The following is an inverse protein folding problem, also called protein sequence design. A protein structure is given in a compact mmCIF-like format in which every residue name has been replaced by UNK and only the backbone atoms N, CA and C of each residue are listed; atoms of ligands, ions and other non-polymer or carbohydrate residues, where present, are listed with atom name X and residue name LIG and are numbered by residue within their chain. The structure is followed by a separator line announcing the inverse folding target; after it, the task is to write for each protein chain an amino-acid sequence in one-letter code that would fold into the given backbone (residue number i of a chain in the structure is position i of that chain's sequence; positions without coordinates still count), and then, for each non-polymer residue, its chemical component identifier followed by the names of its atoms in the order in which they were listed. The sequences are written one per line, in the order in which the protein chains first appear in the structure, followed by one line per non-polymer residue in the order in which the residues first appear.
data_IF_263129600047
#
_entry.id   IF_263129600047
#
_cell.length_a   1.000
_cell.length_b   1.000
_cell.length_c   1.000
_cell.angle_alpha   90.00
_cell.angle_beta   90.00
_cell.angle_gamma   90.00
#
_symmetry.space_group_name_H-M   'P 1'
#
loop_
_entity.id
_entity.type
_entity.pdbx_description
1 polymer ?
#
# COMPACT_ATOMS: atom_id res chain seq x y z
N UNK A 1 27.72 30.78 46.08
CA UNK A 1 27.09 30.94 45.25
C UNK A 1 27.03 29.19 44.35
N UNK A 2 26.38 28.34 44.32
CA UNK A 2 25.95 27.33 43.83
C UNK A 2 25.57 27.06 42.26
N UNK A 3 26.35 26.73 41.92
CA UNK A 3 25.93 26.36 40.34
C UNK A 3 25.31 25.03 39.76
N UNK A 4 23.80 24.96 39.47
CA UNK A 4 23.33 23.43 39.60
C UNK A 4 23.48 23.66 37.78
N UNK A 5 24.06 22.44 38.02
CA UNK A 5 24.53 22.03 36.40
C UNK A 5 23.29 21.46 36.13
N UNK A 6 22.20 21.68 35.36
CA UNK A 6 21.10 20.86 34.81
C UNK A 6 22.01 20.37 33.54
N UNK A 7 21.71 19.13 33.51
CA UNK A 7 22.51 17.59 32.24
C UNK A 7 21.23 17.98 31.39
N UNK A 8 20.73 18.33 30.59
CA UNK A 8 20.15 18.32 29.31
C UNK A 8 20.23 16.67 28.81
N UNK A 9 19.80 15.40 28.99
CA UNK A 9 19.88 14.02 28.28
C UNK A 9 18.55 14.43 27.46
N UNK A 10 19.51 14.87 26.03
CA UNK A 10 18.78 14.49 24.66
C UNK A 10 18.81 12.85 24.70
N UNK A 11 17.48 12.66 24.77
CA UNK A 11 16.72 10.99 24.35
C UNK A 11 16.93 11.28 22.76
N UNK A 12 17.71 10.42 21.83
CA UNK A 12 17.93 10.09 20.51
C UNK A 12 16.98 9.29 20.39
N UNK A 13 15.63 9.57 20.01
CA UNK A 13 14.95 8.23 20.17
C UNK A 13 15.20 7.85 18.45
N UNK A 14 15.88 6.61 18.20
CA UNK A 14 16.79 6.27 17.05
C UNK A 14 15.11 5.71 16.16
N UNK A 15 14.52 6.57 15.46
CA UNK A 15 13.01 6.17 14.74
C UNK A 15 13.87 5.09 13.67
N UNK A 16 13.99 4.05 14.26
CA UNK A 16 13.93 2.97 13.18
C UNK A 16 12.41 3.00 11.98
N UNK A 17 13.13 2.43 10.26
CA UNK A 17 12.03 2.86 9.99
C UNK A 17 11.20 1.39 10.04
N UNK A 18 9.95 2.04 10.30
CA UNK A 18 8.53 1.18 10.66
C UNK A 18 8.51 0.34 9.48
N UNK A 19 8.58 -0.76 9.21
CA UNK A 19 8.22 -1.63 7.98
C UNK A 19 6.84 -3.06 8.18
N UNK A 20 5.90 -2.24 7.95
CA UNK A 20 4.40 -3.24 8.03
C UNK A 20 3.93 -3.92 6.57
N UNK A 21 3.71 -5.53 6.78
CA UNK A 21 3.27 -6.41 5.48
C UNK A 21 1.17 -6.10 5.90
N UNK A 22 0.39 -5.44 4.81
CA UNK A 22 -0.46 -5.91 4.97
C UNK A 22 -0.86 -6.86 3.77
N UNK A 23 -1.60 -7.69 3.97
CA UNK A 23 -2.51 -9.01 3.53
C UNK A 23 -3.34 -8.45 2.51
N UNK A 24 -3.70 -8.09 1.60
CA UNK A 24 -4.94 -7.29 0.85
C UNK A 24 -5.96 -8.18 0.15
N UNK A 25 -5.06 -9.49 -0.06
CA UNK A 25 -5.84 -10.25 -0.58
C UNK A 25 -4.85 -12.00 -1.22
N UNK A 26 -5.41 -12.74 -0.84
CA UNK A 26 -4.93 -14.51 -0.88
C UNK A 26 -5.78 -15.43 -1.73
N UNK A 27 -6.54 -15.07 -2.51
CA UNK A 27 -7.46 -15.53 -3.14
C UNK A 27 -7.04 -15.65 -4.36
N UNK A 28 -6.99 -16.90 -5.37
CA UNK A 28 -6.91 -17.08 -6.49
C UNK A 28 -7.67 -17.07 -7.88
N UNK A 29 -7.07 -17.69 -8.74
CA UNK A 29 -8.34 -17.60 -10.14
C UNK A 29 -9.42 -17.63 -9.69
N UNK A 30 -9.90 -18.95 -8.98
CA UNK A 30 -11.42 -18.89 -8.28
C UNK A 30 -11.94 -18.21 -7.92
N UNK A 31 -13.28 -17.38 -8.19
CA UNK A 31 -13.88 -16.46 -7.99
C UNK A 31 -14.69 -16.41 -6.16
N UNK A 32 -14.06 -16.82 -5.51
CA UNK A 32 -14.67 -16.89 -3.77
C UNK A 32 -14.84 -15.93 -3.71
N UNK A 33 -16.33 -15.67 -3.33
CA UNK A 33 -16.44 -14.33 -2.55
C UNK A 33 -16.15 -13.96 -1.42
N UNK A 34 -15.20 -14.35 -0.47
CA UNK A 34 -14.85 -14.07 0.73
C UNK A 34 -13.13 -13.99 0.49
N UNK A 35 -12.82 -13.96 -0.61
CA UNK A 35 -11.29 -14.09 -0.47
C UNK A 35 -10.66 -13.28 -1.80
N UNK A 36 -10.54 -11.97 -1.66
CA UNK A 36 -9.81 -11.24 -3.20
C UNK A 36 -8.85 -11.51 -3.13
N UNK A 37 -8.15 -11.12 -4.38
CA UNK A 37 -7.15 -11.61 -5.50
C UNK A 37 -6.28 -11.48 -5.09
N UNK A 38 -5.10 -12.22 -5.38
CA UNK A 38 -3.43 -11.74 -4.63
C UNK A 38 -3.30 -10.43 -4.69
N UNK A 39 -3.02 -9.48 -3.65
CA UNK A 39 -2.49 -8.30 -3.68
C UNK A 39 -1.75 -8.39 -1.92
N UNK A 40 -0.90 -7.65 -2.16
CA UNK A 40 0.27 -7.31 -0.90
C UNK A 40 0.26 -5.70 -0.78
N UNK A 41 0.48 -5.33 0.22
CA UNK A 41 1.03 -4.11 0.70
C UNK A 41 2.13 -4.13 1.67
N UNK A 42 3.44 -3.44 1.38
CA UNK A 42 4.55 -3.57 1.86
C UNK A 42 4.45 -1.24 1.98
N UNK A 43 4.40 -1.40 3.13
CA UNK A 43 4.22 -0.30 4.35
C UNK A 43 5.64 0.21 4.77
N UNK A 44 6.69 1.45 4.16
CA UNK A 44 7.75 1.50 5.04
C UNK A 44 7.54 3.04 5.80
N UNK A 45 7.54 3.13 6.62
CA UNK A 45 6.88 4.79 7.09
C UNK A 45 5.40 4.77 6.29
N UNK A 46 5.39 5.94 6.01
CA UNK A 46 4.37 6.56 5.22
C UNK A 46 4.38 6.49 3.35
N UNK A 47 4.80 5.08 3.10
CA UNK A 47 4.71 5.18 1.59
C UNK A 47 4.60 3.07 1.77
N UNK A 48 3.66 3.07 1.28
CA UNK A 48 2.74 1.76 0.47
C UNK A 48 3.40 1.35 -1.08
N UNK A 49 3.77 1.02 -0.95
CA UNK A 49 4.55 -0.15 -2.22
C UNK A 49 3.34 -1.42 -2.47
N UNK A 50 2.54 -1.41 -3.64
CA UNK A 50 1.69 -2.64 -3.45
C UNK A 50 2.21 -3.31 -4.52
N UNK A 51 1.99 -4.77 -3.95
CA UNK A 51 2.46 -6.04 -4.97
C UNK A 51 1.22 -6.81 -5.45
N UNK A 52 1.26 -7.03 -6.87
CA UNK A 52 0.04 -7.52 -7.28
C UNK A 52 -1.28 -6.75 -7.23
N UNK A 53 -2.06 -6.75 -8.03
CA UNK A 53 -3.18 -6.16 -8.29
C UNK A 53 -4.59 -7.27 -8.66
N UNK A 54 -4.60 -8.07 -7.34
CA UNK A 54 -5.86 -8.75 -7.40
C UNK A 54 -7.07 -8.30 -7.49
N UNK A 55 -8.29 -8.61 -7.66
CA UNK A 55 -9.60 -7.92 -7.78
C UNK A 55 -9.82 -7.61 -6.50
N UNK A 56 -10.52 -6.26 -6.25
CA UNK A 56 -10.59 -5.86 -4.69
C UNK A 56 -9.74 -5.30 -3.90
N UNK A 57 -8.37 -5.19 -5.08
CA UNK A 57 -7.15 -4.86 -4.05
C UNK A 57 -7.69 -3.06 -3.40
N UNK A 58 -7.91 -2.27 -4.36
CA UNK A 58 -8.01 -0.99 -3.83
C UNK A 58 -9.19 -1.14 -2.74
N UNK A 59 -10.52 -1.59 -2.58
CA UNK A 59 -10.98 -2.21 -1.48
C UNK A 59 -10.61 -2.16 -0.06
N UNK A 60 -9.86 -3.51 -0.41
CA UNK A 60 -8.65 -3.78 0.93
C UNK A 60 -8.28 -2.80 1.69
N UNK A 61 -7.33 -2.31 0.71
CA UNK A 61 -6.28 -0.85 0.83
C UNK A 61 -7.11 0.02 1.88
N UNK A 62 -8.51 0.58 1.08
CA UNK A 62 -8.78 1.34 1.83
C UNK A 62 -10.01 0.83 3.27
N UNK A 63 -10.27 -0.23 3.55
CA UNK A 63 -10.77 -0.46 4.85
C UNK A 63 -9.50 -0.61 5.46
N UNK A 64 -7.92 -0.79 5.77
CA UNK A 64 -7.70 -0.82 6.69
C UNK A 64 -6.79 0.77 6.87
N UNK A 65 -7.22 1.47 5.74
CA UNK A 65 -7.23 3.36 6.10
C UNK A 65 -7.86 3.92 6.95
N UNK A 66 -7.65 5.18 7.48
CA UNK A 66 -8.54 5.84 8.60
C UNK A 66 -9.80 6.15 7.80
N UNK A 67 -9.68 6.24 6.89
CA UNK A 67 -10.89 6.58 6.21
C UNK A 67 -12.04 5.61 6.39
N UNK A 68 -11.79 4.63 6.56
CA UNK A 68 -12.94 3.35 7.09
C UNK A 68 -12.84 2.58 8.63
N UNK A 69 -11.97 3.00 9.01
CA UNK A 69 -11.75 2.54 10.27
C UNK A 69 -10.65 2.45 11.02
N UNK A 70 -9.86 1.84 10.08
CA UNK A 70 -7.82 1.45 9.95
C UNK A 70 -7.09 2.14 10.07
N UNK A 71 -5.82 1.71 10.43
CA UNK A 71 -4.93 2.95 11.14
C UNK A 71 -4.10 2.79 10.62
N UNK A 72 -3.70 2.50 8.82
CA UNK A 72 -2.74 2.77 8.03
C UNK A 72 -2.76 3.34 7.01
N UNK A 73 -2.03 4.57 7.49
CA UNK A 73 -2.57 5.89 7.15
C UNK A 73 -1.59 5.95 5.36
N UNK A 74 -0.83 5.62 5.24
CA UNK A 74 -0.45 5.06 4.01
C UNK A 74 -1.27 3.90 2.76
N UNK A 75 -2.32 3.53 3.44
CA UNK A 75 -3.30 2.94 2.40
C UNK A 75 -4.65 3.32 1.95
N UNK A 76 -4.62 4.82 2.69
CA UNK A 76 -5.65 6.01 2.15
C UNK A 76 -5.30 5.44 0.23
N UNK A 77 -6.81 5.64 -0.68
CA UNK A 77 -6.33 5.33 -2.10
C UNK A 77 -5.46 6.23 -2.67
N UNK A 78 -6.17 7.68 -2.11
CA UNK A 78 -5.64 8.63 -2.78
C UNK A 78 -4.02 9.09 -2.81
N UNK A 79 -3.47 8.08 -2.11
CA UNK A 79 -1.64 7.89 -1.49
C UNK A 79 -0.92 7.08 -2.37
N UNK A 80 -1.55 5.89 -3.30
CA UNK A 80 -1.42 5.03 -3.54
C UNK A 80 -0.63 4.53 -5.12
N UNK A 81 0.53 5.04 -5.39
CA UNK A 81 1.05 5.26 -5.91
C UNK A 81 2.01 4.27 -6.83
N UNK A 82 2.79 3.74 -5.97
CA UNK A 82 3.94 2.86 -6.21
C UNK A 82 3.33 1.25 -6.27
N UNK A 83 3.81 0.50 -7.41
CA UNK A 83 2.89 -0.47 -7.52
C UNK A 83 3.91 -1.78 -8.45
N UNK A 84 4.15 -2.85 -8.25
CA UNK A 84 4.43 -4.24 -8.54
C UNK A 84 3.81 -5.55 -8.90
N UNK A 85 4.01 -5.57 -10.30
CA UNK A 85 3.25 -6.85 -10.56
C UNK A 85 4.71 -7.90 -10.83
N UNK A 86 4.08 -8.90 -10.28
CA UNK A 86 5.06 -10.20 -9.85
C UNK A 86 4.69 -11.04 -11.54
N UNK A 87 3.81 -11.48 -11.89
CA UNK A 87 3.67 -12.02 -13.24
C UNK A 87 1.68 -11.47 -13.69
N UNK A 88 1.97 -12.25 -15.15
CA UNK A 88 0.31 -11.88 -15.68
C UNK A 88 -0.63 -13.04 -15.89
N UNK A 89 -1.27 -13.26 -14.52
CA UNK A 89 -2.04 -13.84 -13.90
C UNK A 89 -3.69 -13.25 -13.40
N UNK A 90 -4.50 -13.49 -13.96
CA UNK A 90 -5.84 -12.93 -13.72
C UNK A 90 -5.83 -12.45 -12.57
N UNK A 91 -5.92 -13.19 -11.27
CA UNK A 91 -5.86 -12.98 -10.24
C UNK A 91 -4.94 -12.17 -9.35
N UNK A 92 -4.09 -11.67 -10.28
CA UNK A 92 -2.69 -10.50 -10.21
C UNK A 92 -3.15 -9.75 -10.79
N UNK A 93 -3.43 -9.46 -11.51
CA UNK A 93 -3.61 -8.31 -12.63
C UNK A 93 -5.47 -7.45 -12.59
N UNK A 94 -6.41 -8.49 -12.59
CA UNK A 94 -8.02 -7.84 -12.76
C UNK A 94 -8.46 -6.72 -12.04
N UNK A 95 -7.70 -6.34 -10.79
CA UNK A 95 -7.63 -5.00 -10.11
C UNK A 95 -7.00 -3.81 -10.99
N UNK A 96 -5.62 -3.92 -11.33
CA UNK A 96 -5.38 -3.09 -12.57
C UNK A 96 -5.78 -1.62 -12.63
N UNK A 97 -7.33 -1.78 -13.19
CA UNK A 97 -7.93 -0.84 -13.72
C UNK A 97 -8.74 0.18 -12.00
N UNK A 98 -8.98 -0.78 -11.47
CA UNK A 98 -9.13 -0.30 -10.13
C UNK A 98 -8.27 0.55 -9.78
N UNK A 99 -6.65 0.37 -9.49
CA UNK A 99 -5.72 0.80 -8.97
C UNK A 99 -5.63 2.35 -9.79
N UNK A 100 -5.57 1.90 -10.54
CA UNK A 100 -5.48 2.81 -12.11
C UNK A 100 -6.44 4.69 -12.16
N UNK A 101 -7.40 4.51 -11.78
CA UNK A 101 -8.84 5.07 -12.10
C UNK A 101 -9.17 5.26 -10.74
N UNK A 102 -9.81 4.30 -9.52
CA UNK A 102 -10.15 4.74 -8.25
C UNK A 102 -9.42 5.89 -7.70
N UNK A 103 -8.21 5.23 -7.16
CA UNK A 103 -7.11 6.60 -6.33
C UNK A 103 -7.22 7.94 -7.17
N UNK A 104 -7.26 7.90 -8.56
CA UNK A 104 -7.33 9.33 -9.28
C UNK A 104 -8.83 9.75 -8.59
N UNK A 105 -9.85 9.44 -9.05
CA UNK A 105 -10.98 10.02 -8.76
C UNK A 105 -11.07 10.33 -7.30
N UNK A 106 -10.79 9.83 -6.38
CA UNK A 106 -10.31 10.17 -4.81
C UNK A 106 -8.71 11.19 -4.77
N UNK A 107 -8.40 11.77 -6.01
CA UNK A 107 -7.74 13.01 -5.41
C UNK A 107 -6.18 12.74 -5.64
N UNK A 108 -5.93 11.15 -5.97
CA UNK A 108 -4.32 11.04 -6.21
C UNK A 108 -3.96 12.14 -7.49
N UNK A 109 -3.03 13.02 -7.23
CA UNK A 109 -2.57 13.70 -8.33
C UNK A 109 -1.37 13.73 -8.55
N UNK A 110 -0.56 12.49 -8.07
CA UNK A 110 0.57 12.16 -8.09
C UNK A 110 0.75 10.98 -9.37
N UNK A 111 1.56 10.57 -10.23
CA UNK A 111 1.94 10.02 -11.10
C UNK A 111 1.84 8.43 -10.38
N UNK A 112 1.93 7.51 -11.17
CA UNK A 112 1.72 6.18 -10.64
C UNK A 112 3.00 5.66 -11.18
N UNK A 113 3.58 5.24 -10.50
CA UNK A 113 5.33 4.04 -10.18
C UNK A 113 4.89 2.80 -11.09
N UNK A 114 4.84 2.11 -11.99
CA UNK A 114 4.47 0.87 -11.90
C UNK A 114 5.35 -0.12 -12.85
N UNK A 115 5.73 -1.26 -11.74
CA UNK A 115 6.80 -1.72 -12.45
C UNK A 115 6.40 -3.51 -12.63
N UNK A 116 6.58 -4.00 -13.15
CA UNK A 116 6.45 -5.45 -13.56
C UNK A 116 7.19 -6.35 -14.91
N UNK A 117 6.72 -7.52 -15.51
CA UNK A 117 7.67 -8.31 -15.99
C UNK A 117 7.14 -7.29 -17.54
N UNK A 118 7.90 -7.96 -18.76
CA UNK A 118 8.64 -7.00 -20.00
C UNK A 118 6.72 -6.65 -20.61
N UNK A 119 5.92 -7.70 -20.19
CA UNK A 119 4.78 -7.45 -20.91
C UNK A 119 3.58 -6.60 -20.77
N UNK A 120 4.11 -6.15 -19.71
CA UNK A 120 3.12 -5.16 -18.81
C UNK A 120 2.65 -4.00 -19.94
N UNK A 121 3.50 -3.60 -20.48
CA UNK A 121 3.26 -2.41 -21.61
C UNK A 121 2.14 -2.87 -22.35
N UNK A 122 1.57 -3.61 -22.55
CA UNK A 122 0.89 -4.52 -23.32
C UNK A 122 -0.49 -4.77 -23.09
N UNK A 123 -0.38 -4.60 -21.49
CA UNK A 123 -1.32 -4.87 -20.80
C UNK A 123 -2.56 -3.34 -21.02
#
# INVERSE_FOLDING_TARGET
MKFILTSFLFFSSLLGAETRLAILGSGTPNPDPQRMGSAYAVIVNDNAYLVDFGPGVIRRAAELSPNWGGDIDALIPAKLKHAFLTHIHSDHTMGLSDFLITPWIMGRNEKVELFGPKDLENM
#
